data_IF_180265494586
#
_entry.id   IF_180265494586
#
_cell.length_a   1.000
_cell.length_b   1.000
_cell.length_c   1.000
_cell.angle_alpha   90.00
_cell.angle_beta   90.00
_cell.angle_gamma   90.00
#
_symmetry.space_group_name_H-M   'P 1'
#
loop_
_entity.id
_entity.type
_entity.pdbx_description
1 polymer ?
#
# COMPACT_ATOMS: atom_id res chain seq x y z
N UNK A 1 -6.22 -12.59 0.68
CA UNK A 1 -5.41 -11.80 2.19
C UNK A 1 -6.14 -12.42 3.21
N UNK A 2 -5.17 -12.58 4.53
CA UNK A 2 -6.05 -12.61 6.06
C UNK A 2 -6.68 -10.43 6.47
N UNK A 3 -7.66 -10.77 7.32
CA UNK A 3 -7.79 -9.59 7.73
C UNK A 3 -8.30 -9.55 8.88
N UNK A 4 -8.05 -8.41 9.99
CA UNK A 4 -8.39 -7.63 11.04
C UNK A 4 -9.14 -6.75 10.96
N UNK A 5 -10.03 -6.97 12.68
CA UNK A 5 -10.73 -5.86 12.82
C UNK A 5 -10.30 -4.75 13.21
N UNK A 6 -9.88 -3.26 12.51
CA UNK A 6 -10.09 -2.38 13.46
C UNK A 6 -11.28 -1.43 14.07
N UNK A 7 -11.92 -1.50 15.07
CA UNK A 7 -12.83 -0.65 15.49
C UNK A 7 -14.22 -1.19 14.67
N UNK A 8 -14.45 -0.35 13.64
CA UNK A 8 -15.98 -0.65 12.98
C UNK A 8 -15.37 -0.72 11.63
N UNK A 9 -14.18 -1.06 11.02
CA UNK A 9 -13.79 -1.70 9.42
C UNK A 9 -12.78 -2.87 9.62
N UNK A 10 -13.13 -3.54 8.98
CA UNK A 10 -12.40 -5.13 8.38
C UNK A 10 -11.04 -4.73 7.44
N UNK A 11 -10.20 -4.71 8.01
CA UNK A 11 -8.41 -4.11 6.97
C UNK A 11 -7.73 -5.38 7.02
N UNK A 12 -7.24 -4.97 5.80
CA UNK A 12 -6.28 -6.32 5.59
C UNK A 12 -4.96 -6.14 6.18
N UNK A 13 -4.42 -7.80 7.23
CA UNK A 13 -3.49 -8.07 8.25
C UNK A 13 -2.56 -7.36 7.80
N UNK A 14 -1.47 -7.03 6.46
CA UNK A 14 -0.90 -6.15 5.86
C UNK A 14 -1.26 -5.21 5.46
N UNK A 15 -0.52 -3.89 5.34
CA UNK A 15 -0.02 -3.23 4.66
C UNK A 15 0.27 -2.72 3.30
N UNK A 16 0.46 -2.03 2.50
CA UNK A 16 1.43 -1.61 1.77
C UNK A 16 1.72 0.27 2.13
N UNK A 17 3.06 0.51 2.44
CA UNK A 17 3.45 1.97 2.78
C UNK A 17 4.22 2.54 2.12
N UNK A 18 3.29 4.02 1.25
CA UNK A 18 3.75 4.75 0.16
C UNK A 18 5.21 5.65 0.88
N UNK A 19 5.55 5.33 1.89
CA UNK A 19 6.77 6.36 2.37
C UNK A 19 8.06 6.49 1.02
N UNK A 20 8.35 5.55 0.66
CA UNK A 20 9.16 5.29 -0.63
C UNK A 20 8.56 6.00 -1.77
N UNK A 21 7.95 6.69 -1.73
CA UNK A 21 7.30 7.84 -2.57
C UNK A 21 7.85 8.95 -2.21
N UNK A 22 8.26 9.31 -0.79
CA UNK A 22 8.77 11.09 -0.69
C UNK A 22 9.89 11.08 -1.05
N UNK A 23 10.46 12.15 -0.79
CA UNK A 23 11.73 12.83 -1.05
C UNK A 23 12.98 12.70 0.11
N UNK A 24 12.21 12.13 1.61
CA UNK A 24 13.02 11.64 2.23
C UNK A 24 13.73 10.12 2.54
N UNK A 25 13.27 9.58 1.62
CA UNK A 25 13.86 7.87 1.42
C UNK A 25 14.33 7.61 0.15
N UNK A 26 15.36 8.26 0.00
CA UNK A 26 16.06 7.96 -1.43
C UNK A 26 15.67 8.20 -2.52
N UNK A 27 16.43 7.39 -3.91
CA UNK A 27 16.10 7.29 -4.94
C UNK A 27 14.15 6.66 -5.26
N UNK A 28 13.46 8.16 -5.69
CA UNK A 28 11.88 7.88 -5.95
C UNK A 28 11.77 7.20 -7.21
N UNK A 29 10.80 5.89 -7.21
CA UNK A 29 10.44 5.24 -8.39
C UNK A 29 9.84 6.22 -9.19
N UNK A 30 9.75 6.41 -10.56
CA UNK A 30 9.04 6.74 -11.64
C UNK A 30 7.59 7.01 -11.02
N UNK A 31 6.92 7.98 -11.32
CA UNK A 31 5.23 8.63 -10.70
C UNK A 31 4.42 6.98 -11.79
N UNK A 32 4.98 6.60 -12.69
CA UNK A 32 3.94 5.34 -13.35
C UNK A 32 4.49 4.21 -12.49
N UNK A 33 5.61 3.80 -12.52
CA UNK A 33 5.63 2.90 -11.34
C UNK A 33 4.95 3.12 -10.24
N UNK A 34 5.05 3.63 -9.22
CA UNK A 34 4.16 4.38 -8.09
C UNK A 34 3.00 3.73 -7.84
N UNK A 35 2.62 4.64 -9.28
CA UNK A 35 0.72 4.07 -9.45
C UNK A 35 0.56 3.00 -9.31
N UNK A 36 1.62 1.93 -10.58
CA UNK A 36 1.37 0.63 -10.67
C UNK A 36 1.58 -0.21 -9.53
N UNK A 37 2.63 0.11 -8.53
CA UNK A 37 2.46 -0.56 -7.48
C UNK A 37 1.51 -0.25 -6.29
N UNK A 38 0.81 0.60 -6.45
CA UNK A 38 -0.03 1.11 -5.42
C UNK A 38 -1.52 0.05 -5.80
N UNK A 39 -1.55 -0.14 -7.18
CA UNK A 39 -2.94 -0.74 -7.83
C UNK A 39 -2.53 -2.18 -7.35
N UNK A 40 -1.16 -2.94 -7.82
CA UNK A 40 -1.20 -4.04 -7.33
C UNK A 40 -1.16 -4.37 -6.24
N UNK A 41 -1.01 -3.38 -5.55
CA UNK A 41 -1.23 -4.07 -4.16
C UNK A 41 -2.99 -4.07 -3.11
N UNK A 42 -3.44 -3.48 -4.18
CA UNK A 42 -4.56 -3.58 -4.08
C UNK A 42 -5.18 -4.74 -4.56
N UNK A 43 -5.18 -4.99 -5.45
CA UNK A 43 -5.45 -6.33 -6.26
C UNK A 43 -5.23 -7.06 -5.76
N UNK A 44 -3.71 -7.63 -4.68
CA UNK A 44 -3.05 -8.60 -3.78
C UNK A 44 -3.69 -8.21 -2.66
N UNK A 45 -5.19 -7.70 -2.53
CA UNK A 45 -5.98 -7.57 -1.51
C UNK A 45 -5.24 -6.80 -0.04
N UNK A 46 -4.31 -5.97 -0.34
CA UNK A 46 -3.53 -4.84 0.61
C UNK A 46 -5.00 -3.80 0.39
N UNK A 47 -5.90 -3.96 1.38
CA UNK A 47 -6.89 -2.77 1.38
C UNK A 47 -7.32 -2.07 3.06
N UNK A 48 -7.76 -1.46 3.16
CA UNK A 48 -8.32 -0.76 4.14
C UNK A 48 -9.50 -1.22 4.47
#
# INVERSE_FOLDING_TARGET
MKTRRLRNIEVSEIGYSCMGFSHGYGALPPKADAILLIRMAYELGCNP
#
